data_IF_654968744938
#
_entry.id   IF_654968744938
#
_cell.length_a   1.000
_cell.length_b   1.000
_cell.length_c   1.000
_cell.angle_alpha   90.00
_cell.angle_beta   90.00
_cell.angle_gamma   90.00
#
_symmetry.space_group_name_H-M   'P 1'
#
loop_
_entity.id
_entity.type
_entity.pdbx_description
1 polymer ?
#
# COMPACT_ATOMS: atom_id res chain seq x y z
N UNK A 1 11.81 12.49 3.73
CA UNK A 1 11.44 11.47 4.72
C UNK A 1 12.41 11.63 5.73
N UNK A 2 11.65 12.05 6.96
CA UNK A 2 12.63 11.86 7.97
C UNK A 2 13.29 10.38 8.22
N UNK A 3 14.24 9.89 8.88
CA UNK A 3 15.08 8.40 8.79
C UNK A 3 13.89 7.65 9.14
N UNK A 4 13.26 8.51 11.12
CA UNK A 4 12.23 7.60 11.14
C UNK A 4 10.99 7.03 10.52
N UNK A 5 10.19 7.89 9.31
CA UNK A 5 9.05 7.96 8.57
C UNK A 5 10.01 6.91 7.74
N UNK A 6 11.16 7.05 7.11
CA UNK A 6 11.13 5.83 6.33
C UNK A 6 11.51 4.39 6.36
N UNK A 7 11.95 4.57 7.77
CA UNK A 7 11.81 3.15 8.69
C UNK A 7 10.25 2.68 8.61
N UNK A 8 9.54 3.27 9.30
CA UNK A 8 7.92 2.73 9.36
C UNK A 8 7.49 2.62 8.04
N UNK A 9 7.82 3.41 6.89
CA UNK A 9 7.65 2.97 5.36
C UNK A 9 8.00 1.38 5.21
N UNK A 10 9.34 1.31 5.36
CA UNK A 10 9.76 -0.11 4.78
C UNK A 10 9.55 -0.75 5.62
N UNK A 11 9.22 -1.15 7.00
CA UNK A 11 8.37 -1.94 7.80
C UNK A 11 7.01 -2.08 7.16
N UNK A 12 6.27 -1.51 7.12
CA UNK A 12 5.05 -1.81 6.41
C UNK A 12 5.21 -2.47 5.25
N UNK A 13 5.70 -1.64 4.07
CA UNK A 13 6.08 -2.38 2.69
C UNK A 13 6.65 -4.06 3.18
N UNK A 14 7.57 -3.96 3.65
CA UNK A 14 7.99 -5.25 4.41
C UNK A 14 6.73 -6.51 4.64
N UNK A 15 6.10 -5.71 5.48
CA UNK A 15 4.33 -6.50 5.62
C UNK A 15 3.63 -6.61 5.50
N UNK A 16 3.29 -5.86 4.11
CA UNK A 16 2.16 -6.16 2.90
C UNK A 16 2.96 -7.26 2.27
N UNK A 17 4.29 -7.09 2.11
CA UNK A 17 4.60 -8.13 0.91
C UNK A 17 4.83 -9.29 1.20
N UNK A 18 4.65 -9.86 2.39
CA UNK A 18 5.06 -10.60 3.54
C UNK A 18 3.23 -11.43 3.78
N UNK A 19 2.17 -10.73 3.39
CA UNK A 19 0.75 -10.74 3.18
C UNK A 19 0.13 -10.36 2.22
N UNK A 20 0.34 -10.89 0.66
CA UNK A 20 -0.18 -10.00 -0.07
C UNK A 20 -1.67 -10.27 -0.12
N UNK A 21 -2.72 -10.89 0.65
CA UNK A 21 -4.18 -10.57 0.66
C UNK A 21 -4.35 -10.20 1.80
N UNK A 22 -3.50 -9.02 2.08
CA UNK A 22 -3.87 -8.29 3.49
C UNK A 22 -4.73 -6.99 2.68
N UNK A 23 -6.15 -6.80 3.51
CA UNK A 23 -7.23 -5.70 2.94
C UNK A 23 -6.60 -4.57 3.83
N UNK A 24 -7.06 -3.53 2.22
CA UNK A 24 -6.75 -2.03 3.11
C UNK A 24 -7.64 -1.88 4.07
N UNK A 25 -7.78 -0.66 4.34
CA UNK A 25 -8.92 0.29 5.46
C UNK A 25 -10.09 0.28 4.28
N UNK A 26 -9.79 0.91 3.12
CA UNK A 26 -10.98 1.04 2.05
C UNK A 26 -10.28 0.31 0.39
N UNK A 27 -11.33 0.64 0.11
CA UNK A 27 -10.74 0.37 -1.48
C UNK A 27 -11.72 0.95 -2.76
N UNK A 28 -10.52 1.32 -4.11
CA UNK A 28 -11.71 1.99 -5.22
C UNK A 28 -10.93 2.11 -6.29
N UNK A 29 -11.77 1.82 -7.31
CA UNK A 29 -11.08 1.63 -8.72
C UNK A 29 -10.61 2.89 -9.47
N UNK A 30 -9.52 2.39 -9.68
CA UNK A 30 -8.97 3.07 -10.96
C UNK A 30 -9.28 3.32 -11.95
N UNK A 31 -8.83 3.80 -12.99
CA UNK A 31 -9.00 4.68 -14.40
C UNK A 31 -9.30 3.17 -14.99
N UNK A 32 -8.41 1.89 -15.09
CA UNK A 32 -8.07 0.61 -15.25
C UNK A 32 -9.27 -0.15 -14.77
N UNK A 33 -10.03 -0.09 -13.68
CA UNK A 33 -10.61 -0.64 -13.19
C UNK A 33 -10.08 -1.53 -12.19
N UNK A 34 -8.42 -1.61 -11.95
CA UNK A 34 -8.75 -2.24 -10.97
C UNK A 34 -8.62 -1.65 -9.22
N UNK A 35 -9.20 -2.78 -8.47
CA UNK A 35 -9.28 -2.26 -7.05
C UNK A 35 -8.05 -2.04 -5.72
N UNK A 36 -8.12 -0.69 -5.77
CA UNK A 36 -6.80 -0.23 -5.56
C UNK A 36 -7.25 -0.01 -4.17
N UNK A 37 -6.44 -0.79 -3.27
CA UNK A 37 -6.66 -0.48 -1.60
C UNK A 37 -5.62 0.53 -0.90
N UNK A 38 -6.43 0.89 -0.41
CA UNK A 38 -5.94 2.13 0.93
C UNK A 38 -5.70 1.69 2.45
N UNK A 39 -4.41 2.45 2.65
CA UNK A 39 -4.28 2.43 4.01
C UNK A 39 -3.59 3.02 5.00
N UNK A 40 -4.05 3.24 6.09
CA UNK A 40 -3.36 4.46 6.70
C UNK A 40 -2.56 4.16 8.05
N UNK A 41 -1.56 4.62 7.80
CA UNK A 41 -0.30 3.91 9.03
C UNK A 41 0.32 5.11 9.46
N UNK A 42 0.00 5.66 10.41
CA UNK A 42 0.27 6.77 11.14
C UNK A 42 0.01 7.97 10.59
N UNK A 43 0.90 8.98 9.64
CA UNK A 43 0.85 10.16 8.92
C UNK A 43 0.42 9.82 7.38
N UNK A 44 0.75 9.02 7.17
CA UNK A 44 0.92 8.12 5.70
C UNK A 44 -0.10 7.51 5.11
N UNK A 45 -1.28 7.87 4.15
CA UNK A 45 -2.25 7.12 2.90
C UNK A 45 -1.27 6.69 2.19
N UNK A 46 -1.16 5.13 1.93
CA UNK A 46 -0.91 4.20 1.37
C UNK A 46 -2.12 3.31 -0.03
N UNK A 47 -1.94 3.81 -0.68
CA UNK A 47 -2.33 3.05 -2.05
C UNK A 47 -1.53 2.07 -2.48
N UNK A 48 -2.54 1.40 -2.79
CA UNK A 48 -1.59 -0.43 -3.16
C UNK A 48 -2.66 -1.60 -3.90
N UNK A 49 -1.83 -2.52 -4.85
CA UNK A 49 -2.60 -2.97 -5.19
C UNK A 49 -2.03 -4.56 -5.46
N UNK A 50 -2.39 -6.03 -4.91
CA UNK A 50 -1.88 -6.84 -5.12
C UNK A 50 -2.11 -7.85 -6.72
N UNK A 51 -1.53 -8.17 -7.66
CA UNK A 51 -1.26 -8.70 -8.90
C UNK A 51 -1.13 -10.43 -8.53
N UNK A 52 -2.75 -10.69 -8.37
CA UNK A 52 -2.40 -12.32 -7.96
C UNK A 52 -1.92 -12.82 -9.22
N UNK A 53 -2.34 -12.83 -10.93
CA UNK A 53 -1.72 -13.58 -11.74
C UNK A 53 0.30 -13.28 -11.62
N UNK A 54 0.50 -12.47 -11.59
CA UNK A 54 2.22 -12.13 -11.45
C UNK A 54 2.84 -12.57 -10.08
N UNK A 55 1.92 -12.64 -8.87
CA UNK A 55 2.52 -12.63 -7.69
C UNK A 55 3.21 -10.99 -7.38
N UNK A 56 3.29 -9.84 -7.94
CA UNK A 56 3.19 -8.41 -7.47
C UNK A 56 2.72 -7.80 -6.40
N UNK A 57 3.48 -7.11 -5.80
CA UNK A 57 2.53 -5.87 -5.01
C UNK A 57 2.93 -4.69 -5.44
N UNK A 58 1.79 -3.82 -5.84
CA UNK A 58 2.29 -2.43 -6.17
C UNK A 58 2.09 -1.37 -5.47
N UNK A 59 2.55 -0.50 -5.13
CA UNK A 59 2.35 0.50 -4.13
C UNK A 59 2.18 1.62 -5.54
N UNK A 60 1.00 2.30 -5.86
CA UNK A 60 0.35 3.49 -6.58
C UNK A 60 0.85 4.75 -6.27
N UNK A 61 0.31 4.99 -4.57
CA UNK A 61 1.11 6.27 -4.22
C UNK A 61 1.13 6.09 -2.55
N UNK A 62 1.65 7.11 -2.37
CA UNK A 62 1.41 7.29 -0.76
C UNK A 62 1.72 8.59 -0.32
N UNK A 63 0.81 9.37 0.13
CA UNK A 63 0.27 10.62 0.43
C UNK A 63 0.46 10.87 1.97
N UNK A 64 0.72 12.53 2.64
CA UNK A 64 0.98 12.48 3.80
C UNK A 64 -0.27 13.24 4.47
N UNK A 65 -0.76 12.63 5.49
CA UNK A 65 -2.30 13.32 5.92
C UNK A 65 -2.36 14.12 7.29
#
# INVERSE_FOLDING_TARGET
LPKMRQRKLIQLITQLAGSPSQLGDYSEPDDAGRDVQFILVGDLLIAFWPDHPVKEFRIVDVEEV
#
